data_IF_783362871235
#
_entry.id   IF_783362871235
#
_cell.length_a   1.000
_cell.length_b   1.000
_cell.length_c   1.000
_cell.angle_alpha   90.00
_cell.angle_beta   90.00
_cell.angle_gamma   90.00
#
_symmetry.space_group_name_H-M   'P 1'
#
loop_
_entity.id
_entity.type
_entity.pdbx_description
1 polymer ?
#
# COMPACT_ATOMS: atom_id res chain seq x y z
N UNK A 1 -6.13 -21.71 -40.21
CA UNK A 1 -5.06 -21.30 -39.44
C UNK A 1 -4.73 -20.55 -38.56
N UNK A 2 -4.32 -21.62 -36.86
CA UNK A 2 -4.40 -21.18 -35.96
C UNK A 2 -3.85 -20.14 -35.48
N UNK A 3 -4.24 -18.56 -35.36
CA UNK A 3 -3.56 -17.50 -35.15
C UNK A 3 -2.23 -17.77 -34.09
N UNK A 4 -1.32 -18.08 -34.28
CA UNK A 4 0.09 -17.99 -33.89
C UNK A 4 0.24 -16.46 -32.69
N UNK A 5 -0.68 -16.35 -31.58
CA UNK A 5 -0.99 -14.88 -31.10
C UNK A 5 0.45 -14.81 -30.45
N UNK A 6 0.85 -13.80 -31.14
CA UNK A 6 2.51 -13.22 -30.48
C UNK A 6 2.38 -13.22 -28.56
N UNK A 7 3.35 -13.88 -28.38
CA UNK A 7 3.06 -14.14 -26.83
C UNK A 7 3.15 -12.80 -25.81
N UNK A 8 3.54 -11.93 -26.37
CA UNK A 8 3.92 -10.73 -25.27
C UNK A 8 1.93 -9.84 -25.44
N UNK A 9 1.43 -10.09 -26.94
CA UNK A 9 -0.06 -9.49 -26.94
C UNK A 9 -0.82 -10.70 -26.10
N UNK A 10 -0.30 -11.95 -25.41
CA UNK A 10 -0.67 -13.16 -24.86
C UNK A 10 -0.69 -12.59 -23.12
N UNK A 11 0.43 -12.14 -23.04
CA UNK A 11 0.61 -12.10 -21.54
C UNK A 11 0.11 -10.54 -21.18
N UNK A 12 -0.32 -10.23 -21.68
CA UNK A 12 -1.43 -8.89 -22.07
C UNK A 12 -2.72 -8.60 -21.71
N UNK A 13 -3.56 -9.51 -22.44
CA UNK A 13 -4.22 -10.19 -22.23
C UNK A 13 -4.47 -10.92 -20.67
N UNK A 14 -3.69 -11.54 -20.16
CA UNK A 14 -3.51 -11.90 -18.72
C UNK A 14 -3.72 -11.16 -17.85
N UNK A 15 -2.33 -9.75 -18.16
CA UNK A 15 -2.80 -8.85 -17.27
C UNK A 15 -3.83 -8.23 -17.22
N UNK A 16 -4.64 -8.23 -18.25
CA UNK A 16 -5.75 -7.17 -17.99
C UNK A 16 -6.91 -7.86 -17.81
N UNK A 17 -6.92 -8.84 -17.37
CA UNK A 17 -7.46 -10.03 -17.20
C UNK A 17 -7.59 -10.20 -15.45
N UNK A 18 -6.56 -9.48 -14.40
CA UNK A 18 -6.00 -9.67 -13.29
C UNK A 18 -5.71 -11.23 -13.50
N UNK A 19 -4.84 -12.19 -13.93
CA UNK A 19 -4.31 -13.41 -14.10
C UNK A 19 -2.83 -12.83 -14.04
N UNK A 20 -2.52 -12.18 -12.99
CA UNK A 20 -0.72 -11.62 -12.64
C UNK A 20 -0.18 -12.89 -12.69
N UNK A 21 -0.14 -14.35 -11.94
CA UNK A 21 0.86 -15.46 -12.17
C UNK A 21 1.14 -15.31 -13.50
N UNK A 22 -0.14 -16.33 -14.11
CA UNK A 22 0.06 -16.46 -15.12
C UNK A 22 1.06 -15.25 -16.16
N UNK A 23 0.26 -13.85 -16.02
CA UNK A 23 1.46 -13.09 -17.34
C UNK A 23 3.16 -13.05 -16.61
N UNK A 24 3.01 -13.20 -15.37
CA UNK A 24 4.27 -13.35 -15.14
C UNK A 24 5.45 -14.73 -15.45
N UNK A 25 4.62 -15.64 -15.42
CA UNK A 25 5.35 -16.78 -15.97
C UNK A 25 5.55 -16.54 -17.38
N UNK A 26 4.38 -16.37 -17.97
CA UNK A 26 4.81 -16.32 -19.80
C UNK A 26 5.89 -14.77 -19.77
N UNK A 27 5.75 -14.18 -19.47
CA UNK A 27 6.82 -12.89 -19.29
C UNK A 27 8.59 -13.32 -18.87
N UNK A 28 8.52 -14.59 -18.27
CA UNK A 28 9.82 -15.05 -17.66
C UNK A 28 10.40 -15.69 -18.87
N UNK A 29 9.03 -16.60 -19.45
CA UNK A 29 9.41 -17.34 -20.68
C UNK A 29 9.75 -16.48 -21.81
N UNK A 30 9.14 -15.69 -21.94
CA UNK A 30 9.79 -14.39 -23.38
C UNK A 30 11.24 -13.80 -22.96
N UNK A 31 11.66 -13.41 -21.56
CA UNK A 31 12.74 -12.96 -21.35
C UNK A 31 13.84 -13.69 -21.01
N UNK A 32 13.52 -15.27 -21.03
CA UNK A 32 14.79 -16.19 -20.98
C UNK A 32 15.57 -16.18 -22.46
N UNK A 33 13.70 -16.26 -23.43
CA UNK A 33 14.56 -16.11 -24.75
C UNK A 33 15.32 -15.03 -25.20
N UNK A 34 14.84 -14.09 -25.33
CA UNK A 34 15.31 -12.38 -25.17
C UNK A 34 15.54 -11.62 -24.16
N UNK A 35 16.78 -11.59 -23.41
CA UNK A 35 16.81 -10.41 -22.18
C UNK A 35 17.17 -8.94 -22.34
N UNK A 36 16.45 -8.66 -23.55
CA UNK A 36 16.21 -6.88 -24.07
C UNK A 36 15.18 -6.71 -24.03
N UNK A 37 14.04 -7.53 -24.05
CA UNK A 37 12.72 -6.86 -24.35
C UNK A 37 12.04 -6.23 -23.33
N UNK A 38 12.34 -4.69 -22.87
CA UNK A 38 11.80 -3.57 -21.91
C UNK A 38 10.72 -4.36 -21.25
N UNK A 39 9.89 -4.34 -23.12
CA UNK A 39 7.87 -4.16 -22.91
C UNK A 39 7.88 -5.59 -21.88
N UNK A 40 8.15 -6.88 -22.32
CA UNK A 40 7.94 -8.05 -21.11
C UNK A 40 8.71 -7.90 -19.61
N UNK A 41 10.00 -6.78 -19.96
CA UNK A 41 10.02 -6.86 -18.01
C UNK A 41 9.52 -6.06 -17.55
N UNK A 42 8.71 -4.54 -17.96
CA UNK A 42 7.33 -3.55 -17.54
C UNK A 42 6.39 -4.40 -17.14
N UNK A 43 6.09 -5.09 -18.35
CA UNK A 43 4.87 -5.87 -18.16
C UNK A 43 5.14 -7.01 -16.72
N UNK A 44 5.90 -7.62 -16.43
CA UNK A 44 6.31 -8.50 -15.46
C UNK A 44 6.48 -8.27 -13.93
N UNK A 45 7.14 -7.02 -13.98
CA UNK A 45 7.25 -6.06 -12.67
C UNK A 45 5.80 -5.41 -12.23
N UNK A 46 5.17 -4.99 -13.55
CA UNK A 46 3.84 -4.34 -13.01
C UNK A 46 2.83 -5.36 -12.56
N UNK A 47 3.16 -7.01 -13.25
CA UNK A 47 2.16 -7.59 -13.04
C UNK A 47 2.60 -8.09 -11.26
N UNK A 48 3.74 -8.29 -11.10
CA UNK A 48 4.46 -8.74 -9.60
C UNK A 48 4.20 -7.42 -8.26
N UNK A 49 4.13 -6.78 -8.93
CA UNK A 49 3.62 -5.31 -7.58
C UNK A 49 2.09 -5.67 -7.49
N UNK A 50 1.08 -5.86 -8.95
CA UNK A 50 -0.23 -5.93 -8.74
C UNK A 50 -0.75 -7.05 -7.56
N UNK A 51 0.13 -8.38 -7.67
CA UNK A 51 -0.86 -9.28 -6.96
C UNK A 51 -0.27 -9.23 -5.40
N UNK A 52 0.33 -8.24 -5.37
CA UNK A 52 0.56 -7.70 -3.76
C UNK A 52 0.35 -6.61 -2.91
N UNK A 53 -0.41 -5.87 -4.14
CA UNK A 53 -1.43 -4.34 -4.16
C UNK A 53 -2.21 -4.36 -3.10
N UNK A 54 -1.73 -3.36 -1.98
CA UNK A 54 -3.05 -3.51 -1.13
C UNK A 54 -2.90 -1.66 -1.06
N UNK A 55 -4.21 -1.27 -0.83
CA UNK A 55 -4.80 0.58 -0.83
C UNK A 55 -3.52 1.09 0.52
N UNK A 56 -3.02 1.82 0.17
CA UNK A 56 -2.52 2.86 1.17
C UNK A 56 -3.42 3.57 2.40
N UNK A 57 -4.32 3.46 1.84
CA UNK A 57 -5.28 4.24 2.72
C UNK A 57 -6.38 3.56 3.65
N UNK A 58 -6.19 2.13 3.52
CA UNK A 58 -6.76 1.28 4.21
C UNK A 58 -5.49 0.62 5.34
N UNK A 59 -4.25 1.15 5.02
CA UNK A 59 -3.12 1.01 6.04
C UNK A 59 -3.14 2.37 6.84
N UNK A 60 -3.58 2.50 7.83
CA UNK A 60 -3.68 3.17 9.30
C UNK A 60 -3.04 2.43 10.50
N UNK A 61 -1.67 1.95 9.94
CA UNK A 61 -0.91 1.62 11.00
C UNK A 61 -0.18 2.96 11.62
N UNK A 62 -0.84 3.57 12.77
CA UNK A 62 0.31 4.05 13.53
C UNK A 62 0.86 3.59 14.38
N UNK A 63 2.13 3.97 14.32
CA UNK A 63 3.37 3.03 14.97
C UNK A 63 3.47 3.76 16.59
N UNK A 64 4.28 2.86 17.56
CA UNK A 64 4.18 3.56 18.60
C UNK A 64 4.88 4.36 19.17
N UNK A 65 5.72 4.88 18.15
CA UNK A 65 6.53 6.23 18.25
C UNK A 65 5.62 7.27 17.82
N UNK A 66 5.19 7.29 16.66
CA UNK A 66 4.04 8.42 16.22
C UNK A 66 3.18 8.52 17.48
N UNK A 67 2.58 7.59 17.93
CA UNK A 67 1.74 7.33 19.28
C UNK A 67 2.37 8.35 20.49
N UNK A 68 3.74 8.11 20.99
CA UNK A 68 3.99 8.32 22.06
C UNK A 68 5.20 9.90 21.28
N UNK A 69 5.74 10.19 20.42
CA UNK A 69 6.21 11.42 20.23
C UNK A 69 5.76 12.22 19.32
N UNK A 70 4.82 12.12 18.78
CA UNK A 70 4.08 12.98 17.46
C UNK A 70 3.79 14.45 18.25
N UNK A 71 4.63 14.94 18.41
CA UNK A 71 4.80 16.89 18.31
C UNK A 71 3.45 17.53 17.59
N UNK A 72 3.22 16.83 16.54
CA UNK A 72 2.49 17.51 15.34
C UNK A 72 0.98 18.45 15.65
N UNK A 73 0.69 17.86 17.19
CA UNK A 73 -0.34 18.34 18.01
C UNK A 73 -0.01 19.79 18.01
N UNK A 74 -0.37 20.80 17.61
CA UNK A 74 -0.74 22.44 17.87
C UNK A 74 -1.36 22.34 19.22
N UNK A 75 -2.28 21.90 19.67
CA UNK A 75 -2.96 22.13 20.72
C UNK A 75 -2.56 20.71 21.61
N UNK A 76 -2.08 21.36 22.89
CA UNK A 76 -1.76 19.97 24.26
C UNK A 76 -3.45 20.22 24.93
N UNK A 77 -4.52 21.12 24.68
CA UNK A 77 -5.84 21.04 25.22
C UNK A 77 -6.73 21.74 24.49
N UNK A 78 -7.34 20.06 23.70
CA UNK A 78 -8.33 20.23 22.95
C UNK A 78 -9.68 21.02 23.47
N UNK A 79 -10.19 22.00 23.14
CA UNK A 79 -11.77 21.87 23.77
C UNK A 79 -12.18 20.97 23.20
N UNK A 80 -12.97 20.48 24.56
CA UNK A 80 -14.46 18.99 24.35
C UNK A 80 -14.77 18.33 23.08
N UNK A 81 -15.20 19.64 22.54
CA UNK A 81 -15.97 19.81 20.83
C UNK A 81 -15.06 18.54 20.19
N UNK A 82 -13.39 18.46 20.33
CA UNK A 82 -12.73 17.75 19.07
C UNK A 82 -12.97 16.42 19.75
N UNK A 83 -14.12 15.69 19.28
CA UNK A 83 -14.50 14.49 19.66
C UNK A 83 -13.11 13.20 19.18
N UNK A 84 -12.67 13.73 18.16
CA UNK A 84 -11.00 12.04 17.57
C UNK A 84 -10.38 12.58 19.00
N UNK A 85 -9.72 13.58 19.92
CA UNK A 85 -9.03 13.76 20.92
C UNK A 85 -9.59 13.00 22.48
N UNK A 86 -10.57 13.08 22.20
CA UNK A 86 -11.11 12.52 23.75
C UNK A 86 -10.77 11.21 23.88
N UNK A 87 -10.64 10.23 22.49
CA UNK A 87 -10.57 8.95 22.94
C UNK A 87 -9.21 8.01 23.08
N UNK A 88 -8.27 9.20 23.51
CA UNK A 88 -6.69 8.83 22.72
C UNK A 88 -5.58 8.98 24.02
N UNK A 89 -6.24 9.45 25.49
CA UNK A 89 -5.43 9.65 26.56
C UNK A 89 -5.98 9.35 27.75
N UNK A 90 -5.87 8.41 28.50
CA UNK A 90 -6.21 8.43 29.76
C UNK A 90 -4.66 8.59 30.39
N UNK A 91 -3.73 9.09 30.18
CA UNK A 91 -2.44 9.42 30.85
C UNK A 91 -2.59 11.24 31.28
N UNK A 92 -3.39 12.08 30.59
CA UNK A 92 -3.32 13.24 30.92
C UNK A 92 -3.81 13.96 31.67
N UNK A 93 -5.32 12.87 32.31
CA UNK A 93 -6.42 13.67 32.94
C UNK A 93 -5.88 13.66 34.61
N UNK A 94 -4.73 12.81 34.53
CA UNK A 94 -4.18 13.10 36.38
C UNK A 94 -3.55 14.29 36.83
N UNK A 95 -2.85 14.84 35.70
CA UNK A 95 -2.61 16.20 36.19
C UNK A 95 -2.69 17.26 36.37
N UNK A 96 -4.12 17.73 36.17
CA UNK A 96 -5.23 18.67 36.30
C UNK A 96 -5.94 18.44 37.56
N UNK A 97 -6.05 17.53 38.23
CA UNK A 97 -6.60 17.45 39.41
C UNK A 97 -6.13 17.55 40.71
N UNK A 98 -4.85 17.77 40.61
CA UNK A 98 -3.70 18.47 41.35
C UNK A 98 -3.99 20.12 41.72
N UNK A 99 -4.46 20.97 40.77
CA UNK A 99 -3.83 22.06 40.79
C UNK A 99 -5.34 23.39 41.06
N UNK A 100 -6.53 22.36 41.07
CA UNK A 100 -7.92 23.41 41.63
C UNK A 100 -8.73 22.71 42.69
N UNK A 101 -7.91 22.61 44.09
CA UNK A 101 -8.11 22.98 45.50
C UNK A 101 -7.47 23.78 46.32
#
# INVERSE_FOLDING_TARGET
MGLETEPLFQAWSYFRRRKFRQCSELCSQLLEGAPGEQAAWSLKTRALTEMVYVDEIEMDQEGIAEMMLDENAIAQVARKDNFLLSMLRPGVQAVFCQFFF
#
